data_IF_580909734898
#
_entry.id   IF_580909734898
#
_cell.length_a   1.000
_cell.length_b   1.000
_cell.length_c   1.000
_cell.angle_alpha   90.00
_cell.angle_beta   90.00
_cell.angle_gamma   90.00
#
_symmetry.space_group_name_H-M   'P 1'
#
loop_
_entity.id
_entity.type
_entity.pdbx_description
1 polymer ?
#
# COMPACT_ATOMS: atom_id res chain seq x y z
N UNK A 1 68.25 26.05 -1.00
CA UNK A 1 67.29 24.94 -0.05
C UNK A 1 66.00 24.74 -0.41
N UNK A 2 65.43 23.77 -0.51
CA UNK A 2 64.56 23.21 -0.56
C UNK A 2 63.51 23.54 0.07
N UNK A 3 61.93 23.59 0.10
CA UNK A 3 60.75 23.07 -0.10
C UNK A 3 60.64 22.07 0.74
N UNK A 4 59.65 22.13 1.33
CA UNK A 4 58.08 21.62 1.89
C UNK A 4 57.02 21.89 1.68
N UNK A 5 56.14 21.59 0.56
CA UNK A 5 54.82 21.48 0.39
C UNK A 5 53.72 21.23 1.51
N UNK A 6 52.54 21.20 2.07
CA UNK A 6 51.75 20.30 2.63
C UNK A 6 50.32 20.15 1.66
N UNK A 7 50.80 18.95 1.78
CA UNK A 7 49.72 17.94 1.01
C UNK A 7 48.22 17.94 2.29
N UNK A 8 47.26 17.82 2.15
CA UNK A 8 46.29 17.29 3.18
C UNK A 8 45.89 16.01 2.52
N UNK A 9 45.75 15.13 4.08
CA UNK A 9 45.98 13.61 4.11
C UNK A 9 44.61 13.38 3.22
N UNK A 10 44.68 12.26 2.46
CA UNK A 10 43.33 11.36 2.01
C UNK A 10 43.21 10.04 2.58
N UNK A 11 42.72 9.70 3.61
CA UNK A 11 42.13 8.01 3.50
C UNK A 11 41.10 8.06 4.16
N UNK A 12 40.04 7.88 3.41
CA UNK A 12 39.08 7.27 4.43
C UNK A 12 38.45 5.96 3.59
N UNK A 13 39.59 5.28 4.38
CA UNK A 13 39.30 3.65 3.81
C UNK A 13 37.88 3.02 4.11
N UNK A 14 37.05 2.97 3.19
CA UNK A 14 36.05 1.87 2.97
C UNK A 14 36.44 0.61 3.83
N UNK A 15 35.02 0.86 4.52
CA UNK A 15 35.14 -0.43 5.60
C UNK A 15 34.42 -1.29 5.00
N UNK A 16 35.23 -2.62 5.12
CA UNK A 16 34.22 -3.69 4.23
C UNK A 16 33.22 -4.48 4.84
N UNK A 17 33.00 -3.70 6.27
CA UNK A 17 31.75 -4.07 6.80
C UNK A 17 30.14 -3.45 6.69
N UNK A 18 30.21 -2.55 5.40
CA UNK A 18 29.28 -1.76 5.66
C UNK A 18 27.93 -1.99 4.17
N UNK A 19 28.38 -3.51 3.81
CA UNK A 19 28.33 -3.54 2.38
C UNK A 19 26.94 -4.87 2.79
N UNK A 20 25.72 -4.65 2.36
CA UNK A 20 24.28 -5.78 3.12
C UNK A 20 24.72 -7.01 2.43
N UNK A 21 25.04 -7.90 3.54
CA UNK A 21 25.54 -9.29 3.61
C UNK A 21 24.23 -9.90 2.59
N UNK A 22 24.62 -10.86 1.44
CA UNK A 22 23.39 -11.64 0.70
C UNK A 22 23.25 -12.78 1.52
N UNK A 23 21.43 -12.84 2.36
CA UNK A 23 21.27 -14.01 2.97
C UNK A 23 21.35 -15.18 2.72
N UNK A 24 22.74 -16.15 3.31
CA UNK A 24 22.83 -17.33 3.05
C UNK A 24 22.20 -18.17 4.32
N UNK A 25 20.90 -18.79 3.87
CA UNK A 25 19.80 -19.68 4.48
C UNK A 25 18.60 -20.09 4.54
N UNK A 26 17.85 -21.29 5.05
CA UNK A 26 16.92 -21.65 3.80
C UNK A 26 15.58 -21.09 4.51
N UNK A 27 14.72 -20.60 3.21
CA UNK A 27 13.30 -20.28 3.56
C UNK A 27 12.46 -20.54 4.74
N UNK A 28 12.83 -19.21 5.39
CA UNK A 28 11.79 -18.97 6.18
C UNK A 28 10.89 -17.82 5.31
N UNK A 29 9.50 -18.13 5.16
CA UNK A 29 8.71 -17.61 3.93
C UNK A 29 8.76 -15.81 4.60
N UNK A 30 9.96 -15.04 3.78
CA UNK A 30 10.42 -14.10 4.29
C UNK A 30 8.61 -12.74 4.08
N UNK A 31 8.86 -11.71 4.80
CA UNK A 31 7.78 -10.65 4.43
C UNK A 31 7.85 -10.41 3.31
N UNK A 32 7.62 -10.55 2.74
CA UNK A 32 7.75 -10.38 1.02
C UNK A 32 8.29 -8.73 0.32
N UNK A 33 7.58 -7.89 1.46
CA UNK A 33 7.95 -6.47 1.20
C UNK A 33 9.63 -6.51 1.45
N UNK A 34 9.95 -6.57 2.45
CA UNK A 34 11.42 -6.61 3.28
C UNK A 34 12.26 -7.25 2.01
N UNK A 35 11.98 -8.09 1.67
CA UNK A 35 13.09 -9.21 0.53
C UNK A 35 13.18 -8.28 -0.67
N UNK A 36 12.12 -7.60 -1.37
CA UNK A 36 12.39 -6.80 -2.42
C UNK A 36 13.03 -5.55 -2.11
N UNK A 37 12.83 -4.89 -0.88
CA UNK A 37 13.12 -3.81 -0.67
C UNK A 37 14.83 -3.86 -0.28
N UNK A 38 15.13 -4.93 0.03
CA UNK A 38 16.56 -5.47 0.08
C UNK A 38 17.28 -6.24 -0.22
N UNK A 39 16.48 -6.02 -1.84
CA UNK A 39 17.34 -6.78 -3.10
C UNK A 39 17.59 -5.45 -3.85
N UNK A 40 16.71 -4.33 -4.00
CA UNK A 40 16.85 -3.20 -3.97
C UNK A 40 17.94 -2.22 -3.79
N UNK A 41 18.09 -2.31 -2.55
CA UNK A 41 19.15 -1.81 -1.60
C UNK A 41 20.58 -2.43 -2.05
N UNK A 42 20.31 -3.76 -2.24
CA UNK A 42 22.16 -4.33 -2.84
C UNK A 42 22.11 -3.59 -4.00
N UNK A 43 20.93 -3.99 -4.88
CA UNK A 43 21.43 -3.10 -6.00
C UNK A 43 22.10 -2.14 -5.95
N UNK A 44 21.36 -1.12 -5.62
CA UNK A 44 21.70 0.38 -5.82
C UNK A 44 23.33 0.33 -4.86
N UNK A 45 23.72 -0.25 -3.71
CA UNK A 45 24.87 -0.55 -3.36
C UNK A 45 26.30 -0.53 -4.22
N UNK A 46 25.82 -1.86 -4.73
CA UNK A 46 26.45 -2.32 -6.00
C UNK A 46 26.71 -0.93 -7.40
N UNK A 47 25.49 -0.51 -7.20
CA UNK A 47 25.42 0.62 -8.57
C UNK A 47 26.44 2.05 -7.83
N UNK A 48 26.28 1.71 -6.62
CA UNK A 48 26.47 3.35 -6.37
C UNK A 48 28.53 3.49 -6.10
N UNK A 49 28.73 2.01 -5.71
CA UNK A 49 30.42 1.27 -5.59
C UNK A 49 30.61 1.22 -7.18
N UNK A 50 30.06 1.15 -8.07
CA UNK A 50 30.74 1.20 -8.99
C UNK A 50 30.72 2.46 -10.17
N UNK A 51 29.81 3.09 -9.85
CA UNK A 51 29.81 4.60 -10.21
C UNK A 51 30.94 5.50 -9.20
N UNK A 52 31.12 4.92 -8.37
CA UNK A 52 32.56 6.05 -7.47
C UNK A 52 33.85 5.23 -8.01
N UNK A 53 33.83 3.85 -8.10
CA UNK A 53 35.40 3.34 -9.03
C UNK A 53 35.49 4.17 -10.38
N UNK A 54 34.42 3.94 -11.21
CA UNK A 54 34.49 4.99 -12.50
C UNK A 54 35.12 6.42 -12.24
N UNK A 55 34.36 6.77 -11.39
CA UNK A 55 34.95 8.32 -11.44
C UNK A 55 36.48 8.68 -10.93
N UNK A 56 36.85 7.52 -10.02
CA UNK A 56 38.15 7.68 -9.13
C UNK A 56 39.43 6.94 -10.51
N UNK A 57 38.81 6.20 -11.29
CA UNK A 57 40.14 5.81 -12.52
C UNK A 57 39.85 7.06 -13.26
N UNK A 58 39.01 7.50 -13.78
CA UNK A 58 39.40 8.73 -14.58
C UNK A 58 39.84 9.97 -14.33
N UNK A 59 40.56 10.11 -13.57
CA UNK A 59 41.21 10.99 -12.51
C UNK A 59 40.13 12.83 -12.84
N UNK A 60 38.95 12.42 -12.82
CA UNK A 60 38.14 13.73 -12.69
C UNK A 60 38.37 14.72 -11.68
N UNK A 61 38.78 15.79 -11.37
CA UNK A 61 38.57 16.76 -10.21
C UNK A 61 36.66 16.57 -9.75
N UNK A 62 36.44 15.48 -8.85
CA UNK A 62 35.29 15.65 -8.59
C UNK A 62 34.77 17.14 -8.33
N UNK A 63 33.95 17.95 -8.59
CA UNK A 63 33.71 18.80 -8.13
C UNK A 63 32.96 18.72 -6.52
N UNK A 64 32.75 19.97 -5.73
CA UNK A 64 32.37 19.72 -4.73
C UNK A 64 30.86 18.69 -4.41
N UNK A 65 29.93 19.18 -5.47
CA UNK A 65 28.60 19.17 -5.80
C UNK A 65 28.83 17.23 -5.75
N UNK A 66 29.57 16.79 -6.63
CA UNK A 66 29.59 15.22 -6.50
C UNK A 66 30.23 15.32 -5.59
N UNK A 67 30.96 14.57 -4.74
CA UNK A 67 31.34 14.59 -3.43
C UNK A 67 30.24 14.40 -2.45
N UNK A 68 29.38 15.73 -2.53
CA UNK A 68 28.51 15.81 -1.56
C UNK A 68 27.04 14.83 -2.11
N UNK A 69 26.80 14.49 -3.15
CA UNK A 69 25.69 13.72 -3.88
C UNK A 69 25.94 12.40 -3.12
N UNK A 70 27.45 11.77 -3.40
CA UNK A 70 27.79 10.56 -2.97
C UNK A 70 27.54 10.13 -1.80
N UNK A 71 28.01 10.91 -0.87
CA UNK A 71 27.92 10.84 0.53
C UNK A 71 26.37 11.20 0.68
N UNK A 72 25.65 11.86 0.17
CA UNK A 72 24.46 11.50 0.42
C UNK A 72 23.23 10.81 -0.22
N UNK A 73 23.79 10.11 -1.10
CA UNK A 73 23.36 8.44 -1.64
C UNK A 73 23.65 7.58 -0.30
N UNK A 74 24.84 7.53 0.29
CA UNK A 74 25.84 6.14 1.07
C UNK A 74 24.09 6.80 2.38
N UNK A 75 23.78 8.06 2.75
CA UNK A 75 23.57 8.02 3.90
C UNK A 75 22.15 7.89 3.59
N UNK A 76 21.35 8.18 2.51
CA UNK A 76 20.25 7.51 2.48
C UNK A 76 20.40 5.90 2.81
N UNK A 77 21.41 5.34 1.93
CA UNK A 77 21.28 3.62 1.57
C UNK A 77 21.39 3.45 2.81
N UNK A 78 22.34 3.89 3.76
CA UNK A 78 21.98 3.55 5.40
C UNK A 78 20.69 3.52 6.46
N UNK A 79 20.09 4.69 5.81
CA UNK A 79 19.36 4.75 6.54
C UNK A 79 17.90 3.64 5.86
N UNK A 80 17.61 3.31 4.82
CA UNK A 80 17.48 2.52 4.17
C UNK A 80 17.35 1.29 5.00
N UNK A 81 18.53 0.74 4.92
CA UNK A 81 19.09 -0.72 5.90
C UNK A 81 18.48 -0.45 7.64
N UNK A 82 18.63 0.49 8.43
CA UNK A 82 18.46 0.67 9.35
C UNK A 82 16.78 0.81 9.30
N UNK A 83 15.70 1.15 8.67
CA UNK A 83 14.42 0.59 8.88
C UNK A 83 13.99 -0.55 8.62
N UNK A 84 14.78 -1.21 7.15
CA UNK A 84 14.80 -2.44 7.42
C UNK A 84 14.84 -3.56 8.04
N UNK A 85 16.38 -3.25 8.91
CA UNK A 85 16.66 -3.72 10.01
C UNK A 85 15.38 -3.84 11.46
N UNK A 86 15.07 -2.42 11.87
CA UNK A 86 14.39 -2.23 12.79
C UNK A 86 13.07 -2.94 12.53
N UNK A 87 12.53 -3.47 11.06
CA UNK A 87 11.61 -3.86 10.49
C UNK A 87 11.68 -5.58 10.72
N UNK A 88 12.83 -5.72 10.74
CA UNK A 88 12.51 -7.36 10.63
C UNK A 88 13.30 -7.71 12.42
N UNK A 89 13.77 -6.79 12.75
CA UNK A 89 14.18 -7.11 14.29
C UNK A 89 12.90 -7.66 15.41
N UNK A 90 13.08 -8.83 15.63
CA UNK A 90 12.17 -9.00 17.03
C UNK A 90 12.62 -8.52 18.43
N UNK A 91 12.73 -7.31 18.06
CA UNK A 91 13.23 -6.34 19.45
C UNK A 91 12.17 -7.01 20.59
N UNK A 92 12.86 -7.46 21.50
CA UNK A 92 11.95 -7.97 22.56
C UNK A 92 11.34 -6.56 23.07
N UNK A 93 11.64 -5.34 23.22
CA UNK A 93 11.60 -4.39 23.99
C UNK A 93 10.22 -3.83 23.17
N UNK A 94 10.15 -3.70 22.07
CA UNK A 94 8.69 -3.16 21.84
C UNK A 94 7.52 -3.51 21.95
N UNK A 95 6.62 -3.34 23.10
CA UNK A 95 5.62 -3.36 23.87
C UNK A 95 4.44 -3.75 22.20
N UNK A 96 3.85 -5.25 22.15
CA UNK A 96 3.20 -5.56 21.37
C UNK A 96 1.70 -4.27 20.12
N UNK A 97 1.39 -3.56 20.95
CA UNK A 97 0.57 -2.55 20.44
C UNK A 97 1.46 -1.45 19.27
N UNK A 98 2.72 -1.03 19.97
CA UNK A 98 3.75 -0.46 18.83
C UNK A 98 4.39 -0.87 17.91
N UNK A 99 4.33 -2.65 17.60
CA UNK A 99 5.03 -3.58 16.48
C UNK A 99 3.28 -3.64 15.82
N UNK A 100 2.34 -3.53 16.40
CA UNK A 100 1.14 -3.77 15.36
C UNK A 100 0.98 -2.61 14.89
N UNK A 101 1.25 -1.36 15.61
CA UNK A 101 0.93 0.03 15.14
C UNK A 101 2.06 0.15 13.91
N UNK A 102 2.60 -0.03 13.85
CA UNK A 102 4.28 0.21 12.81
C UNK A 102 3.98 -0.36 11.78
N UNK A 103 3.46 -1.88 12.13
CA UNK A 103 3.11 -2.58 11.34
C UNK A 103 1.87 -1.90 10.10
N UNK A 104 1.20 -1.48 10.92
CA UNK A 104 0.07 -1.22 10.38
C UNK A 104 0.10 -0.17 10.06
N UNK A 105 1.17 0.94 10.03
CA UNK A 105 1.00 2.32 9.50
C UNK A 105 1.98 2.54 7.80
N UNK A 106 2.91 1.09 7.94
CA UNK A 106 3.69 1.32 6.61
C UNK A 106 4.31 2.24 6.61
N UNK A 107 4.94 2.90 7.72
CA UNK A 107 6.12 3.82 7.96
C UNK A 107 7.55 3.42 7.43
N UNK A 108 7.32 2.27 7.88
CA UNK A 108 8.98 1.46 8.09
C UNK A 108 9.10 1.08 6.60
N UNK A 109 8.42 0.84 6.00
CA UNK A 109 7.85 0.30 4.34
C UNK A 109 8.44 1.83 3.58
N UNK A 110 7.42 2.54 3.71
CA UNK A 110 7.09 3.27 3.28
C UNK A 110 8.22 4.95 2.85
N UNK A 111 9.12 4.92 4.30
CA UNK A 111 10.54 5.20 4.73
C UNK A 111 11.34 5.01 4.29
N UNK A 112 11.52 3.02 4.29
CA UNK A 112 12.53 3.01 3.22
C UNK A 112 12.79 2.57 1.94
N UNK A 113 11.44 3.24 1.07
CA UNK A 113 11.30 3.10 -0.23
C UNK A 113 11.67 4.48 -0.78
N UNK A 114 10.95 5.50 -0.26
CA UNK A 114 11.40 6.88 -0.23
C UNK A 114 13.13 7.27 -0.55
N UNK A 115 14.05 6.71 1.03
CA UNK A 115 14.85 6.81 0.79
C UNK A 115 15.86 6.19 -0.09
N UNK A 116 15.27 5.15 -0.70
CA UNK A 116 16.10 4.50 -1.90
C UNK A 116 15.60 4.86 -3.29
N UNK A 117 14.35 5.07 -3.39
CA UNK A 117 14.18 6.36 -4.72
C UNK A 117 15.10 7.50 -4.93
N UNK A 118 15.03 8.55 -3.64
CA UNK A 118 15.91 9.26 -3.33
C UNK A 118 17.21 8.84 -3.62
N UNK A 119 18.13 8.00 -2.78
CA UNK A 119 19.42 7.48 -3.45
C UNK A 119 19.71 6.87 -5.10
N UNK A 120 18.57 6.10 -5.55
CA UNK A 120 18.62 6.35 -6.85
C UNK A 120 18.84 7.55 -7.79
N UNK A 121 17.80 8.95 -7.12
CA UNK A 121 18.14 9.59 -8.32
C UNK A 121 19.20 10.51 -8.28
N UNK A 122 19.82 10.69 -7.07
CA UNK A 122 21.26 10.79 -6.80
C UNK A 122 22.29 9.83 -7.66
N UNK A 123 22.21 8.72 -7.50
CA UNK A 123 23.20 8.11 -8.52
C UNK A 123 23.48 8.21 -9.55
N UNK A 124 21.54 7.80 -10.41
CA UNK A 124 21.74 8.59 -11.64
C UNK A 124 22.25 9.82 -12.23
N UNK A 125 22.05 10.73 -11.67
CA UNK A 125 22.53 12.16 -11.36
C UNK A 125 23.95 12.11 -11.66
N UNK A 126 24.43 10.59 -11.14
CA UNK A 126 26.45 11.17 -11.40
C UNK A 126 26.78 9.55 -12.68
N UNK A 127 26.16 9.50 -13.37
CA UNK A 127 26.46 8.68 -14.17
C UNK A 127 27.54 8.91 -15.12
N UNK A 128 28.15 8.33 -15.84
CA UNK A 128 28.40 8.58 -17.30
C UNK A 128 27.76 9.22 -18.19
N UNK A 129 27.62 9.85 -19.43
CA UNK A 129 26.67 9.79 -20.14
C UNK A 129 26.34 8.62 -21.20
N UNK A 130 27.41 7.56 -21.28
CA UNK A 130 27.30 6.38 -21.94
C UNK A 130 26.69 5.49 -21.33
N UNK A 131 26.78 5.56 -19.99
CA UNK A 131 26.17 4.67 -18.94
C UNK A 131 24.51 5.33 -18.94
N UNK A 132 24.68 6.36 -18.97
CA UNK A 132 22.94 7.01 -18.56
C UNK A 132 21.69 6.58 -19.67
N UNK A 133 22.94 6.73 -21.20
CA UNK A 133 22.02 6.53 -22.14
C UNK A 133 21.98 4.60 -22.46
N UNK A 134 22.54 3.72 -21.56
CA UNK A 134 22.02 2.26 -21.84
C UNK A 134 20.93 2.25 -20.45
N UNK A 135 21.28 3.24 -19.29
CA UNK A 135 20.23 3.25 -18.35
C UNK A 135 18.61 3.99 -18.50
N UNK A 136 18.70 4.62 -19.70
CA UNK A 136 17.34 5.40 -19.89
C UNK A 136 16.35 4.34 -20.80
N UNK A 137 16.43 3.65 -21.22
CA UNK A 137 15.12 2.32 -21.28
C UNK A 137 14.44 2.18 -20.01
N UNK A 138 15.55 1.76 -19.00
CA UNK A 138 14.96 1.50 -17.50
C UNK A 138 14.33 2.32 -16.84
N UNK A 139 14.53 3.58 -16.56
CA UNK A 139 13.99 5.27 -16.18
C UNK A 139 12.92 4.84 -17.41
N UNK A 140 12.60 4.98 -18.48
CA UNK A 140 11.27 5.08 -19.36
C UNK A 140 10.11 4.20 -18.85
N UNK A 141 10.60 3.07 -18.89
CA UNK A 141 9.99 1.70 -18.09
C UNK A 141 9.45 2.22 -16.78
N UNK A 142 10.40 2.77 -15.75
CA UNK A 142 9.37 3.13 -14.74
C UNK A 142 8.77 4.74 -14.91
N UNK A 143 9.03 5.10 -15.76
CA UNK A 143 7.93 6.78 -15.64
C UNK A 143 6.87 6.54 -16.64
N UNK A 144 6.88 5.58 -17.07
CA UNK A 144 5.63 4.95 -17.95
C UNK A 144 4.19 5.46 -17.78
N UNK A 145 4.04 5.69 -16.32
CA UNK A 145 2.37 6.16 -15.82
C UNK A 145 2.60 7.57 -15.73
N UNK A 146 3.63 8.39 -16.11
CA UNK A 146 3.40 9.99 -16.21
C UNK A 146 2.56 10.40 -17.66
N UNK A 147 1.96 11.05 -18.09
CA UNK A 147 1.20 11.93 -18.96
C UNK A 147 2.51 12.20 -20.17
N UNK A 148 1.96 11.18 -21.18
CA UNK A 148 2.34 11.03 -22.57
C UNK A 148 3.45 12.89 -22.87
N UNK A 149 2.33 14.02 -22.50
CA UNK A 149 2.87 14.96 -22.85
C UNK A 149 3.85 16.00 -22.37
N UNK A 150 4.21 15.26 -21.00
CA UNK A 150 5.23 16.13 -20.32
C UNK A 150 6.34 16.42 -20.47
N UNK A 151 6.89 17.95 -20.62
CA UNK A 151 7.81 18.59 -21.50
C UNK A 151 9.49 17.72 -20.74
N UNK A 152 9.14 16.97 -19.94
CA UNK A 152 10.79 16.33 -18.99
C UNK A 152 10.95 15.37 -19.96
N UNK A 153 9.50 13.98 -20.30
CA UNK A 153 9.54 13.25 -21.41
C UNK A 153 10.00 13.45 -22.82
N UNK A 154 9.88 14.60 -23.21
CA UNK A 154 10.61 15.17 -24.76
C UNK A 154 12.07 15.41 -24.53
N UNK A 155 12.19 16.30 -23.38
CA UNK A 155 13.56 16.57 -23.55
C UNK A 155 14.18 15.50 -23.14
N UNK A 156 14.41 14.89 -22.67
CA UNK A 156 14.82 13.16 -22.20
C UNK A 156 15.21 12.37 -23.74
N UNK A 157 13.97 12.65 -24.29
CA UNK A 157 13.77 11.67 -25.96
C UNK A 157 14.97 12.63 -27.00
N UNK A 158 14.95 13.69 -26.72
CA UNK A 158 15.66 15.08 -27.74
C UNK A 158 16.72 14.78 -27.15
N UNK A 159 17.55 14.76 -25.75
CA UNK A 159 19.08 14.57 -25.81
C UNK A 159 19.03 13.09 -26.35
N UNK A 160 18.62 11.97 -26.06
CA UNK A 160 18.59 10.45 -26.65
C UNK A 160 19.03 10.33 -28.03
N UNK A 161 18.14 11.74 -28.46
CA UNK A 161 18.47 11.71 -30.19
C UNK A 161 19.52 12.71 -30.53
N UNK A 162 19.91 13.38 -30.01
CA UNK A 162 21.09 14.14 -30.39
C UNK A 162 22.36 13.82 -30.17
N UNK A 163 23.10 14.04 -30.93
CA UNK A 163 24.95 13.16 -30.97
C UNK A 163 25.84 14.63 -29.99
N UNK A 164 26.97 13.81 -29.61
CA UNK A 164 27.61 15.01 -28.60
C UNK A 164 28.36 16.17 -28.96
N UNK A 165 27.76 17.02 -28.16
CA UNK A 165 28.37 17.02 -26.98
C UNK A 165 27.20 17.57 -25.76
N UNK A 166 26.07 16.69 -26.13
CA UNK A 166 24.45 17.41 -25.36
C UNK A 166 24.11 16.15 -24.49
N UNK A 167 25.25 15.33 -24.66
CA UNK A 167 25.22 13.67 -23.76
C UNK A 167 25.16 14.00 -22.25
N UNK A 168 25.94 15.24 -22.13
CA UNK A 168 26.69 15.40 -20.38
C UNK A 168 25.53 16.25 -19.73
N UNK A 169 24.12 16.16 -20.63
CA UNK A 169 22.63 16.65 -19.64
C UNK A 169 22.14 15.54 -19.35
N UNK A 170 22.48 14.87 -19.67
CA UNK A 170 21.39 13.01 -20.15
C UNK A 170 21.74 12.77 -18.60
N UNK A 171 22.51 12.38 -18.02
CA UNK A 171 22.28 11.97 -16.66
C UNK A 171 21.12 12.84 -15.78
N UNK A 172 21.13 14.50 -15.76
CA UNK A 172 20.68 14.86 -14.80
C UNK A 172 19.50 15.38 -15.25
N UNK A 173 18.79 15.24 -16.55
CA UNK A 173 17.44 15.24 -17.22
C UNK A 173 16.61 13.93 -16.89
N UNK A 174 17.59 12.42 -17.18
CA UNK A 174 17.39 11.27 -16.56
C UNK A 174 17.18 11.21 -15.00
N UNK A 175 17.87 11.84 -14.41
CA UNK A 175 17.22 11.66 -12.67
C UNK A 175 16.48 12.75 -12.52
N UNK A 176 15.99 14.29 -12.76
CA UNK A 176 14.59 14.84 -13.04
C UNK A 176 13.57 14.13 -13.34
N UNK A 177 13.83 13.16 -14.84
CA UNK A 177 12.63 12.29 -14.84
C UNK A 177 12.17 11.34 -13.71
N UNK A 178 12.94 10.98 -13.49
CA UNK A 178 13.12 9.89 -12.08
C UNK A 178 12.28 10.49 -11.51
N UNK A 179 12.65 11.29 -10.79
CA UNK A 179 12.24 11.84 -9.67
C UNK A 179 10.55 12.21 -10.15
N UNK A 180 10.13 12.99 -11.27
CA UNK A 180 8.80 12.91 -11.59
C UNK A 180 8.25 11.75 -11.36
N UNK A 181 8.61 10.39 -11.76
CA UNK A 181 8.09 9.55 -11.66
C UNK A 181 8.07 8.74 -10.40
N UNK A 182 8.55 9.01 -9.59
CA UNK A 182 8.64 8.26 -7.85
C UNK A 182 7.65 9.53 -7.23
N UNK A 183 7.83 10.64 -7.52
CA UNK A 183 7.01 11.65 -6.81
C UNK A 183 5.22 11.09 -6.91
N UNK A 184 4.89 10.65 -8.65
CA UNK A 184 3.60 9.74 -9.37
C UNK A 184 3.23 8.45 -8.51
N UNK A 185 4.17 7.68 -8.56
CA UNK A 185 4.23 6.75 -7.65
C UNK A 185 4.12 6.55 -5.95
N UNK A 186 4.66 7.54 -5.71
CA UNK A 186 4.51 8.20 -3.92
C UNK A 186 2.67 8.74 -4.04
N UNK A 187 2.65 9.75 -4.69
CA UNK A 187 0.68 9.56 -4.40
C UNK A 187 0.09 8.87 -4.69
N UNK A 188 0.01 7.75 -5.14
CA UNK A 188 -0.90 6.29 -5.57
C UNK A 188 -0.17 5.37 -4.10
N UNK A 189 0.81 5.28 -3.63
CA UNK A 189 1.37 4.91 -2.40
C UNK A 189 -0.06 5.43 -1.47
N UNK A 190 -0.12 6.79 -1.12
CA UNK A 190 -0.97 7.58 -0.67
C UNK A 190 -2.58 7.62 -0.59
N UNK A 191 -2.55 7.13 -1.90
CA UNK A 191 -4.26 6.91 -2.58
C UNK A 191 -4.43 5.15 -1.86
N UNK A 192 -3.70 4.39 -1.55
CA UNK A 192 -3.86 3.28 -1.45
C UNK A 192 -3.79 2.70 0.25
N UNK A 193 -2.98 4.12 1.08
CA UNK A 193 -3.14 3.97 2.33
C UNK A 193 -4.51 4.83 2.77
N UNK A 194 -5.02 5.92 2.15
CA UNK A 194 -6.19 6.73 2.64
C UNK A 194 -7.44 5.56 2.21
N UNK A 195 -7.22 4.73 1.54
CA UNK A 195 -8.24 3.64 0.97
C UNK A 195 -8.58 2.76 1.91
N UNK A 196 -6.86 2.16 2.19
CA UNK A 196 -7.46 1.01 3.72
C UNK A 196 -8.15 1.57 4.91
N UNK A 197 -7.22 2.43 5.04
CA UNK A 197 -7.71 3.68 6.74
C UNK A 197 -9.43 3.79 5.92
N UNK A 198 -10.21 3.93 5.27
CA UNK A 198 -11.45 4.64 5.03
C UNK A 198 -12.34 2.62 4.96
N UNK A 199 -11.50 1.88 4.77
CA UNK A 199 -11.96 0.05 5.01
C UNK A 199 -12.43 0.14 6.42
N UNK A 200 -10.92 0.30 6.82
CA UNK A 200 -11.37 -0.45 8.41
C UNK A 200 -11.88 0.55 9.10
N UNK A 201 -12.03 1.53 8.80
CA UNK A 201 -12.94 2.77 9.00
C UNK A 201 -14.74 1.94 9.46
N UNK A 202 -14.68 1.60 7.92
CA UNK A 202 -16.51 1.20 7.84
C UNK A 202 -16.24 -0.22 8.07
N UNK A 203 -15.37 -0.62 8.45
CA UNK A 203 -15.62 -2.17 9.08
C UNK A 203 -15.72 -2.23 9.88
N UNK A 204 -14.92 -1.34 11.26
CA UNK A 204 -15.57 -0.78 12.52
C UNK A 204 -16.58 -0.53 12.58
N UNK A 205 -17.06 0.69 11.89
CA UNK A 205 -18.82 1.03 11.40
C UNK A 205 -19.72 -0.37 11.46
N UNK A 206 -19.16 -0.80 10.57
CA UNK A 206 -19.95 -2.00 10.36
C UNK A 206 -20.14 -3.23 11.85
N UNK A 207 -19.08 -3.51 12.59
CA UNK A 207 -18.69 -4.11 13.94
C UNK A 207 -19.55 -3.36 15.33
N UNK A 208 -19.62 -1.79 14.78
CA UNK A 208 -20.20 -1.69 16.18
C UNK A 208 -21.81 -1.68 16.25
N UNK A 209 -21.98 -1.71 14.43
CA UNK A 209 -23.66 -2.02 14.59
C UNK A 209 -23.87 -3.27 14.59
N UNK A 210 -23.37 -3.93 14.20
CA UNK A 210 -23.56 -5.57 14.60
C UNK A 210 -23.52 -5.91 16.02
N UNK A 211 -22.63 -5.50 16.56
CA UNK A 211 -22.61 -5.24 18.04
C UNK A 211 -23.89 -4.78 19.02
N UNK A 212 -24.44 -3.65 18.05
CA UNK A 212 -25.43 -2.43 18.67
C UNK A 212 -27.12 -3.48 18.60
N UNK A 213 -26.92 -4.21 16.88
CA UNK A 213 -27.76 -5.40 16.87
C UNK A 213 -28.22 -6.28 17.90
N UNK A 214 -26.82 -7.31 18.10
CA UNK A 214 -26.53 -8.05 19.26
C UNK A 214 -27.52 -7.65 20.91
N UNK A 215 -26.33 -6.44 21.19
CA UNK A 215 -26.95 -5.55 21.94
C UNK A 215 -28.55 -5.62 22.94
N UNK A 216 -28.48 -5.00 21.57
CA UNK A 216 -30.64 -4.99 21.68
C UNK A 216 -31.03 -6.50 21.20
N UNK A 217 -30.64 -7.63 21.26
CA UNK A 217 -31.51 -8.62 21.13
C UNK A 217 -31.06 -9.69 22.35
N UNK A 218 -30.05 -9.14 23.13
CA UNK A 218 -29.56 -9.25 24.43
C UNK A 218 -30.15 -8.50 25.60
N UNK A 219 -30.31 -7.52 25.36
CA UNK A 219 -31.40 -6.52 26.39
C UNK A 219 -32.44 -6.51 26.37
N UNK A 220 -32.99 -6.81 25.02
CA UNK A 220 -35.06 -6.45 25.27
C UNK A 220 -35.13 -7.83 24.78
N UNK A 221 -35.72 -8.71 25.39
CA UNK A 221 -36.40 -9.98 24.48
C UNK A 221 -37.81 -9.24 23.30
N UNK A 222 -36.97 -10.20 21.99
CA UNK A 222 -38.06 -9.78 20.99
C UNK A 222 -37.90 -8.73 20.14
N UNK A 223 -37.61 -7.74 20.74
CA UNK A 223 -36.60 -6.29 19.99
C UNK A 223 -36.34 -6.83 18.44
N UNK A 224 -35.49 -7.46 18.09
CA UNK A 224 -34.89 -8.30 16.94
C UNK A 224 -36.14 -9.53 16.44
N UNK A 225 -37.41 -9.38 15.61
CA UNK A 225 -38.20 -10.53 15.40
C UNK A 225 -37.43 -10.82 14.45
N UNK A 226 -36.41 -11.95 14.57
CA UNK A 226 -36.17 -12.93 13.64
C UNK A 226 -36.17 -14.09 13.26
N UNK A 227 -37.42 -14.59 14.36
CA UNK A 227 -38.40 -15.87 13.85
C UNK A 227 -39.12 -15.47 14.50
N UNK A 228 -40.45 -16.40 14.47
CA UNK A 228 -42.06 -16.27 15.22
C UNK A 228 -41.38 -17.46 16.32
N UNK A 229 -42.34 -17.25 17.15
CA UNK A 229 -42.28 -18.20 17.85
C UNK A 229 -42.10 -19.39 18.20
N UNK A 230 -43.03 -20.26 16.62
CA UNK A 230 -43.07 -21.33 16.64
C UNK A 230 -41.73 -22.29 15.68
N UNK A 231 -41.57 -20.84 14.92
CA UNK A 231 -40.07 -21.28 14.15
C UNK A 231 -38.87 -20.94 14.69
N UNK A 232 -38.56 -20.47 15.91
CA UNK A 232 -37.54 -20.29 16.84
C UNK A 232 -36.80 -21.69 17.27
N UNK A 233 -35.69 -21.68 17.51
CA UNK A 233 -35.25 -22.87 18.19
C UNK A 233 -35.54 -23.23 19.49
N UNK A 234 -36.42 -24.22 19.77
CA UNK A 234 -36.88 -24.37 21.54
C UNK A 234 -38.44 -23.41 21.08
N UNK A 235 -38.75 -23.49 20.48
CA UNK A 235 -40.32 -22.95 20.11
C UNK A 235 -40.61 -21.41 21.67
N UNK A 236 -40.06 -20.66 21.26
CA UNK A 236 -39.77 -19.62 22.04
C UNK A 236 -40.09 -18.40 21.55
N UNK A 237 -40.07 -17.15 22.28
CA UNK A 237 -40.16 -15.82 21.56
C UNK A 237 -38.01 -15.76 21.24
N UNK A 238 -37.75 -14.76 20.12
CA UNK A 238 -36.43 -15.05 19.68
C UNK A 238 -35.51 -14.58 20.98
N UNK A 239 -34.46 -14.95 20.74
CA UNK A 239 -33.40 -14.66 21.97
C UNK A 239 -32.11 -14.30 21.25
N UNK A 240 -31.50 -13.35 22.12
CA UNK A 240 -30.28 -13.69 21.49
C UNK A 240 -29.29 -13.89 21.17
N UNK A 241 -29.40 -15.82 21.80
CA UNK A 241 -28.72 -17.06 20.68
C UNK A 241 -29.09 -16.79 19.47
N UNK A 242 -30.31 -17.03 19.23
CA UNK A 242 -31.10 -17.54 17.95
C UNK A 242 -30.90 -16.51 17.18
N UNK A 243 -30.59 -15.13 17.92
CA UNK A 243 -30.15 -14.21 16.45
C UNK A 243 -28.61 -14.08 16.28
N UNK A 244 -28.00 -14.32 17.16
CA UNK A 244 -26.42 -14.65 16.97
C UNK A 244 -25.85 -15.80 16.00
N UNK A 245 -26.65 -16.77 16.23
CA UNK A 245 -26.92 -18.04 15.18
C UNK A 245 -27.18 -17.64 13.80
N UNK A 246 -28.13 -16.70 13.30
CA UNK A 246 -28.58 -16.80 12.10
C UNK A 246 -27.52 -15.57 11.86
N UNK A 247 -26.89 -14.60 12.78
CA UNK A 247 -25.89 -13.58 11.81
C UNK A 247 -24.31 -14.84 11.53
N UNK A 248 -24.36 -15.52 12.43
CA UNK A 248 -23.18 -16.71 11.64
C UNK A 248 -23.49 -17.39 10.47
N UNK A 249 -25.01 -17.68 10.57
CA UNK A 249 -25.32 -18.02 9.06
C UNK A 249 -25.45 -17.50 7.88
N UNK A 250 -25.41 -16.18 8.16
CA UNK A 250 -25.22 -15.22 7.30
C UNK A 250 -23.77 -14.66 6.84
N UNK A 251 -22.69 -14.90 8.11
CA UNK A 251 -21.67 -15.20 7.53
C UNK A 251 -21.01 -15.93 6.94
N UNK A 252 -21.39 -17.38 7.36
CA UNK A 252 -21.32 -18.23 6.75
C UNK A 252 -21.56 -18.70 5.26
N UNK A 253 -22.82 -18.00 4.73
CA UNK A 253 -23.04 -17.41 3.59
C UNK A 253 -21.97 -16.39 2.78
N UNK A 254 -21.90 -15.53 3.27
CA UNK A 254 -20.69 -14.73 2.77
C UNK A 254 -19.10 -15.06 2.52
N UNK A 255 -18.78 -16.09 3.22
CA UNK A 255 -17.77 -16.60 3.22
C UNK A 255 -17.35 -17.49 1.98
N UNK A 256 -18.11 -18.19 1.81
CA UNK A 256 -17.83 -19.18 0.80
C UNK A 256 -17.16 -18.55 -0.94
N UNK A 257 -18.26 -17.18 -1.33
CA UNK A 257 -17.63 -17.04 -2.42
C UNK A 257 -16.96 -15.81 -2.23
N UNK A 258 -16.79 -15.53 -1.21
CA UNK A 258 -15.42 -14.42 -0.37
C UNK A 258 -13.73 -15.70 -0.89
N UNK A 259 -14.12 -17.14 0.13
CA UNK A 259 -12.90 -18.31 -0.15
C UNK A 259 -12.71 -18.19 -2.09
N UNK A 260 -13.61 -18.12 -2.84
CA UNK A 260 -13.42 -18.26 -4.27
C UNK A 260 -12.72 -17.04 -4.60
N UNK A 261 -13.25 -16.19 -4.33
CA UNK A 261 -12.38 -14.44 -4.77
C UNK A 261 -10.76 -14.82 -4.43
N UNK A 262 -10.39 -15.20 -3.25
CA UNK A 262 -9.75 -14.98 -2.48
C UNK A 262 -8.75 -15.84 -3.11
N UNK A 263 -9.18 -17.12 -3.14
CA UNK A 263 -8.04 -18.73 -4.42
C UNK A 263 -8.26 -17.83 -5.97
N UNK A 264 -8.31 -16.93 -6.26
CA UNK A 264 -7.77 -16.71 -7.59
C UNK A 264 -7.06 -15.12 -7.61
N UNK A 265 -7.12 -14.67 -6.39
CA UNK A 265 -6.26 -13.34 -6.33
C UNK A 265 -4.39 -13.76 -6.22
N UNK A 266 -4.53 -14.26 -7.59
CA UNK A 266 -3.06 -14.62 -7.87
C UNK A 266 -2.33 -12.99 -7.67
N UNK A 267 -1.09 -13.56 -6.78
CA UNK A 267 0.02 -12.50 -6.51
C UNK A 267 0.15 -11.26 -7.00
N UNK A 268 -0.62 -10.25 -6.58
CA UNK A 268 -0.64 -8.96 -6.51
C UNK A 268 -0.41 -8.34 -5.15
N UNK A 269 0.98 -8.27 -5.37
CA UNK A 269 1.80 -7.71 -4.40
C UNK A 269 1.15 -6.06 -4.11
N UNK A 270 0.25 -5.98 -3.33
CA UNK A 270 -0.42 -4.81 -2.14
C UNK A 270 0.79 -5.01 -0.73
N UNK A 271 1.47 -4.11 -0.47
CA UNK A 271 1.79 -4.31 0.36
C UNK A 271 0.67 -3.83 1.44
N UNK A 272 -0.65 -2.78 1.10
CA UNK A 272 -1.44 -2.75 2.24
C UNK A 272 -2.70 -3.72 2.23
N UNK A 273 -2.17 -5.16 1.38
CA UNK A 273 -3.30 -5.77 1.38
C UNK A 273 -4.83 -5.32 1.31
N UNK A 274 -5.15 -4.54 0.60
CA UNK A 274 -6.37 -3.87 0.11
C UNK A 274 -7.46 -5.16 -0.24
N UNK A 275 -7.58 -5.53 -1.39
CA UNK A 275 -7.94 -6.56 -1.77
C UNK A 275 -8.73 -7.92 -0.10
N UNK A 276 -7.35 -8.11 0.49
CA UNK A 276 -7.91 -9.44 1.66
C UNK A 276 -8.70 -8.67 2.35
N UNK A 277 -8.49 -7.06 3.00
CA UNK A 277 -9.27 -6.03 3.51
C UNK A 277 -10.96 -5.88 2.84
N UNK A 278 -11.00 -5.72 1.90
CA UNK A 278 -12.14 -5.43 0.83
C UNK A 278 -13.01 -6.81 0.97
N UNK A 279 -12.59 -7.71 1.15
CA UNK A 279 -13.47 -9.20 1.23
C UNK A 279 -13.69 -9.19 2.48
N UNK A 280 -13.00 -9.31 3.58
CA UNK A 280 -13.24 -9.56 5.22
C UNK A 280 -14.55 -8.35 5.51
N UNK A 281 -14.65 -7.46 5.26
CA UNK A 281 -15.72 -6.17 5.46
C UNK A 281 -17.06 -6.76 5.03
N UNK A 282 -16.93 -7.76 3.96
CA UNK A 282 -18.43 -8.93 3.66
C UNK A 282 -18.80 -9.66 4.71
N UNK A 283 -18.24 -9.61 5.58
CA UNK A 283 -18.43 -10.96 6.48
C UNK A 283 -19.49 -10.23 7.85
N UNK A 284 -19.04 -8.99 7.63
CA UNK A 284 -19.76 -8.12 8.83
C UNK A 284 -21.44 -7.95 8.27
N UNK A 285 -21.11 -7.74 6.81
CA UNK A 285 -22.55 -7.12 5.96
C UNK A 285 -23.31 -8.52 5.42
N UNK A 286 -23.12 -9.64 5.58
CA UNK A 286 -23.43 -10.99 5.72
C UNK A 286 -24.49 -11.38 6.59
N UNK A 287 -23.72 -11.04 8.15
CA UNK A 287 -24.28 -11.16 9.22
C UNK A 287 -25.46 -9.88 8.99
N UNK A 288 -25.16 -8.74 8.45
CA UNK A 288 -26.61 -7.91 8.68
C UNK A 288 -27.55 -7.68 7.31
N UNK A 289 -27.32 -8.60 6.64
CA UNK A 289 -27.87 -8.54 5.66
C UNK A 289 -28.77 -9.69 5.68
N UNK A 290 -28.21 -11.22 6.44
CA UNK A 290 -29.27 -12.20 7.15
C UNK A 290 -30.49 -11.68 7.87
N UNK A 291 -29.99 -10.88 9.00
CA UNK A 291 -31.04 -10.40 10.17
C UNK A 291 -31.83 -9.43 9.19
N UNK A 292 -31.56 -8.50 8.35
CA UNK A 292 -32.15 -7.66 7.85
C UNK A 292 -33.05 -8.03 6.66
N UNK A 293 -32.82 -9.62 6.40
CA UNK A 293 -33.66 -9.92 5.03
C UNK A 293 -34.59 -10.80 6.00
N UNK A 294 -34.49 -11.55 7.48
CA UNK A 294 -35.69 -12.07 7.66
C UNK A 294 -36.15 -11.20 8.67
N UNK A 295 -35.99 -10.09 8.75
CA UNK A 295 -37.29 -8.88 9.25
C UNK A 295 -38.22 -8.18 7.61
N UNK A 296 -37.78 -8.73 6.92
CA UNK A 296 -37.84 -8.40 5.69
C UNK A 296 -38.96 -9.95 5.15
N UNK A 297 -38.39 -10.65 5.40
CA UNK A 297 -39.83 -11.74 4.81
C UNK A 297 -40.87 -11.79 5.96
N UNK A 298 -42.44 -12.32 5.06
CA UNK A 298 -43.54 -11.99 5.67
C UNK A 298 -44.07 -10.46 5.83
N UNK A 299 -43.50 -9.84 5.21
CA UNK A 299 -43.76 -8.33 5.10
C UNK A 299 -44.23 -8.30 3.52
N UNK A 300 -45.13 -7.54 3.63
CA UNK A 300 -46.08 -7.36 2.46
C UNK A 300 -45.31 -6.50 1.00
N UNK A 301 -43.83 -6.23 1.38
CA UNK A 301 -42.57 -5.73 0.61
C UNK A 301 -41.74 -7.15 0.19
N UNK A 302 -42.29 -7.68 0.50
CA UNK A 302 -41.20 -9.27 -0.14
C UNK A 302 -42.38 -10.71 -0.22
N UNK A 303 -43.41 -10.05 -0.94
CA UNK A 303 -44.54 -11.45 -0.97
C UNK A 303 -44.15 -12.60 -1.35
N UNK A 304 -43.21 -12.91 -2.76
CA UNK A 304 -42.57 -13.90 -2.98
C UNK A 304 -41.98 -14.83 -1.83
N UNK A 305 -41.65 -14.35 -0.57
CA UNK A 305 -40.89 -15.18 0.07
C UNK A 305 -42.21 -15.64 1.32
N UNK A 306 -42.52 -17.04 1.86
CA UNK A 306 -43.27 -17.36 2.38
C UNK A 306 -42.50 -17.36 4.07
N UNK A 307 -43.82 -17.01 4.65
CA UNK A 307 -42.98 -17.23 6.12
C UNK A 307 -42.51 -18.17 7.01
N UNK A 308 -41.27 -18.11 7.57
CA UNK A 308 -40.33 -19.52 8.18
C UNK A 308 -41.51 -19.87 9.02
N UNK A 309 -42.24 -21.32 8.51
CA UNK A 309 -42.52 -22.23 9.66
C UNK A 309 -41.64 -23.32 10.26
N UNK A 310 -40.33 -23.46 10.15
CA UNK A 310 -39.19 -23.91 11.35
C UNK A 310 -37.79 -23.37 10.97
N UNK A 311 -37.11 -23.81 12.23
CA UNK A 311 -35.77 -22.98 12.35
C UNK A 311 -34.90 -23.61 11.02
N UNK A 312 -34.66 -24.83 10.38
CA UNK A 312 -34.11 -25.44 9.39
C UNK A 312 -34.61 -24.14 7.93
N UNK A 313 -35.85 -23.46 7.93
CA UNK A 313 -35.99 -22.52 6.96
C UNK A 313 -35.38 -20.87 7.25
N UNK A 314 -35.66 -21.03 8.78
CA UNK A 314 -34.89 -19.68 9.27
C UNK A 314 -33.60 -19.64 8.71
N UNK A 315 -32.74 -21.10 9.33
CA UNK A 315 -31.17 -21.06 8.66
C UNK A 315 -30.76 -20.67 7.71
N UNK A 316 -31.66 -21.38 6.49
CA UNK A 316 -31.79 -21.46 5.30
C UNK A 316 -31.67 -19.91 4.20
N UNK A 317 -32.64 -19.32 4.55
CA UNK A 317 -32.90 -18.15 4.42
C UNK A 317 -31.37 -17.33 5.07
N UNK A 318 -30.93 -17.31 6.48
CA UNK A 318 -29.91 -16.86 6.55
C UNK A 318 -28.74 -16.92 6.04
N UNK A 319 -28.44 -18.02 5.54
CA UNK A 319 -27.25 -18.13 4.20
C UNK A 319 -27.53 -17.64 2.97
N UNK A 320 -28.81 -17.51 2.73
CA UNK A 320 -29.20 -17.01 1.54
C UNK A 320 -28.89 -15.94 1.34
N UNK A 321 -29.74 -15.01 2.08
CA UNK A 321 -29.11 -13.39 1.85
C UNK A 321 -27.74 -13.14 2.69
N UNK A 322 -27.49 -14.08 3.60
CA UNK A 322 -25.69 -14.33 3.47
C UNK A 322 -24.49 -14.25 1.80
N UNK A 323 -25.38 -14.65 1.10
CA UNK A 323 -25.26 -15.07 -0.20
C UNK A 323 -25.80 -13.60 -1.06
N UNK A 324 -26.56 -13.42 -1.06
CA UNK A 324 -26.90 -12.31 -1.82
C UNK A 324 -26.71 -10.98 -1.72
N UNK A 325 -25.95 -10.58 -0.43
CA UNK A 325 -25.41 -9.17 -0.36
C UNK A 325 -24.05 -9.27 -1.26
N UNK A 326 -23.45 -10.19 -1.89
CA UNK A 326 -23.11 -9.85 -2.82
C UNK A 326 -23.04 -9.30 -4.27
N UNK A 327 -24.22 -9.40 -4.52
CA UNK A 327 -25.19 -8.66 -5.73
C UNK A 327 -25.32 -7.14 -5.12
N UNK A 328 -25.76 -6.86 -4.70
CA UNK A 328 -25.87 -5.35 -3.17
C UNK A 328 -24.64 -4.84 -3.33
N UNK A 329 -23.61 -5.10 -2.62
CA UNK A 329 -21.74 -4.88 -2.97
C UNK A 329 -21.59 -4.72 -3.94
N UNK A 330 -21.42 -5.52 -5.02
CA UNK A 330 -21.11 -5.99 -6.23
C UNK A 330 -21.22 -4.53 -6.96
N UNK A 331 -22.53 -3.54 -7.05
CA UNK A 331 -22.90 -2.59 -7.72
C UNK A 331 -21.96 -1.61 -6.59
N UNK A 332 -22.30 -1.39 -5.45
CA UNK A 332 -21.31 -0.22 -4.85
C UNK A 332 -20.18 -0.12 -5.19
N UNK A 333 -19.14 -1.16 -5.06
CA UNK A 333 -17.71 -1.69 -5.43
C UNK A 333 -17.45 -1.06 -6.44
N UNK A 334 -18.06 -1.32 -7.81
CA UNK A 334 -17.97 -0.74 -8.71
C UNK A 334 -17.83 0.69 -8.91
N UNK A 335 -19.19 1.27 -8.26
CA UNK A 335 -18.94 2.43 -8.60
C UNK A 335 -17.69 3.54 -7.76
N UNK A 336 -17.38 2.93 -6.74
CA UNK A 336 -16.36 3.36 -5.97
C UNK A 336 -14.93 2.95 -6.59
N UNK A 337 -14.71 1.62 -7.42
CA UNK A 337 -13.65 1.60 -7.73
C UNK A 337 -13.29 2.69 -9.38
N UNK A 338 -14.47 3.05 -10.01
CA UNK A 338 -14.63 4.40 -11.20
C UNK A 338 -14.42 5.62 -10.24
N UNK A 339 -14.92 5.71 -9.19
CA UNK A 339 -14.09 7.04 -8.87
C UNK A 339 -12.62 7.18 -8.42
N UNK A 340 -12.12 6.20 -8.13
CA UNK A 340 -11.04 6.31 -7.29
C UNK A 340 -10.08 6.10 -8.58
N UNK A 341 -10.24 5.41 -9.43
CA UNK A 341 -9.84 5.05 -10.79
C UNK A 341 -9.95 6.20 -12.19
N UNK A 342 -10.96 7.03 -11.76
CA UNK A 342 -10.75 8.65 -12.06
C UNK A 342 -9.47 9.65 -11.88
N UNK A 343 -9.12 9.57 -12.73
CA UNK A 343 -7.71 10.71 -12.61
C UNK A 343 -8.46 12.06 -11.25
N UNK A 344 -7.67 12.37 -10.68
CA UNK A 344 -7.78 13.57 -9.63
C UNK A 344 -9.06 14.62 -9.91
N UNK A 345 -10.05 14.75 -9.75
CA UNK A 345 -11.58 15.56 -10.16
C UNK A 345 -10.88 17.02 -10.31
N UNK A 346 -11.10 17.49 -11.61
CA UNK A 346 -10.62 19.22 -11.31
C UNK A 346 -11.46 19.53 -10.53
N UNK A 347 -12.30 19.75 -9.88
CA UNK A 347 -12.84 20.18 -8.89
C UNK A 347 -11.93 19.96 -7.24
N UNK A 348 -11.22 18.81 -6.92
CA UNK A 348 -10.45 18.20 -5.59
C UNK A 348 -9.12 19.37 -6.23
N UNK A 349 -8.94 19.42 -7.26
CA UNK A 349 -7.36 20.18 -7.37
C UNK A 349 -7.81 21.86 -7.50
N UNK A 350 -8.97 21.96 -7.79
CA UNK A 350 -9.80 23.74 -7.74
C UNK A 350 -9.49 24.12 -5.73
N UNK A 351 -10.42 23.00 -4.85
CA UNK A 351 -10.50 23.01 -3.81
C UNK A 351 -8.49 23.34 -3.03
N UNK A 352 -7.92 22.29 -3.69
CA UNK A 352 -6.36 23.14 -3.17
C UNK A 352 -5.78 24.29 -3.70
N UNK A 353 -6.15 25.15 -4.52
CA UNK A 353 -5.52 26.07 -5.14
C UNK A 353 -6.31 26.70 -4.38
N UNK A 354 -7.33 26.97 -3.99
CA UNK A 354 -8.68 27.64 -2.64
C UNK A 354 -8.18 27.52 -1.21
N UNK A 355 -6.95 26.68 -1.25
CA UNK A 355 -6.40 26.92 0.78
C UNK A 355 -5.49 28.55 0.62
N UNK A 356 -6.28 29.70 1.24
CA UNK A 356 -5.73 30.81 1.26
C UNK A 356 -4.10 30.68 1.31
N UNK A 357 -3.01 30.94 1.25
CA UNK A 357 -1.94 31.00 1.51
C UNK A 357 -1.63 32.32 2.65
N UNK A 358 -1.25 31.36 3.92
CA UNK A 358 -1.01 32.23 5.23
C UNK A 358 0.12 33.31 4.68
N UNK A 359 -0.29 34.34 4.79
CA UNK A 359 0.64 35.54 4.92
C UNK A 359 2.04 35.85 5.89
N UNK A 360 3.23 35.65 5.40
CA UNK A 360 4.10 35.98 6.85
C UNK A 360 3.28 37.19 7.79
N UNK A 361 4.04 37.22 8.65
CA UNK A 361 3.84 38.06 9.80
C UNK A 361 4.60 39.26 8.88
N UNK A 362 4.68 40.01 9.12
CA UNK A 362 5.52 41.60 9.17
C UNK A 362 6.20 41.97 10.24
#
# INVERSE_FOLDING_TARGET
MSEASRRPDHDDHDNPGDQPHLPGGPAQRPNTWQHRVKVRLCVLWHELDSVCREADETNCVCGVRASEQRVGARCLLRRAATLIESAGSRSKDRTRRRRFMSWWHGELYEGSLQCLHEAEVLIVSLYEPCRARRHANSVLATVRPLCPTDPRLKAVDDLLAAEPPHDRELPAALAELLEAGYAVEEERAVRSRNFRNRLIRAGFILLVVLGAVLGAAYGVSGSVPVCEKKACLGGHAPSGEDTGLVMLLGMLGAALPMAGRLQRMGGSWNPYSLPFWQEMIKLPIGALTAVTGLLLVGTDWLPLLKDPTSWRQVAAYAVVFGVVQLALTHTIDTRAEKLLAADPDADEAKQLENVPSKKPAA
#
